data_IF_104639713088
#
_entry.id   IF_104639713088
#
_cell.length_a   1.000
_cell.length_b   1.000
_cell.length_c   1.000
_cell.angle_alpha   90.00
_cell.angle_beta   90.00
_cell.angle_gamma   90.00
#
_symmetry.space_group_name_H-M   'P 1'
#
loop_
_entity.id
_entity.type
_entity.pdbx_description
1 polymer ?
#
# COMPACT_ATOMS: atom_id res chain seq x y z
N UNK A 1 25.49 -5.46 11.59
CA UNK A 1 24.40 -4.29 10.93
C UNK A 1 23.61 -3.92 12.01
N UNK A 2 23.67 -2.69 12.51
CA UNK A 2 22.87 -2.68 13.53
C UNK A 2 21.55 -1.40 13.96
N UNK A 3 20.59 -1.54 14.55
CA UNK A 3 19.30 -1.20 14.31
C UNK A 3 19.10 0.45 14.00
N UNK A 4 20.16 1.43 14.97
CA UNK A 4 20.52 2.25 14.14
C UNK A 4 21.35 2.93 13.11
N UNK A 5 21.58 1.72 12.35
CA UNK A 5 22.83 2.33 10.59
C UNK A 5 21.80 2.98 9.98
N UNK A 6 22.13 4.03 9.71
CA UNK A 6 22.27 4.66 8.52
C UNK A 6 21.18 4.15 7.55
N UNK A 7 20.44 4.30 7.02
CA UNK A 7 19.59 4.10 5.53
C UNK A 7 19.66 5.40 4.65
N UNK A 8 20.32 5.42 3.43
CA UNK A 8 20.21 6.57 2.22
C UNK A 8 19.82 5.96 1.30
N UNK A 9 18.54 5.80 0.67
CA UNK A 9 17.55 5.20 -0.19
C UNK A 9 16.89 6.16 -1.02
N UNK A 10 17.10 7.04 -1.51
CA UNK A 10 15.87 8.10 -2.09
C UNK A 10 17.02 9.55 -2.25
N UNK A 11 16.86 9.74 -3.56
CA UNK A 11 17.29 11.40 -4.16
C UNK A 11 17.23 12.52 -2.80
N UNK A 12 16.63 13.10 -2.60
CA UNK A 12 16.25 14.27 -2.16
C UNK A 12 17.26 13.86 -0.65
N UNK A 13 17.72 13.16 0.05
CA UNK A 13 18.96 12.69 0.81
C UNK A 13 19.80 13.24 0.60
N UNK A 14 20.53 14.45 1.17
CA UNK A 14 21.47 14.73 0.53
C UNK A 14 22.56 14.49 2.28
N UNK A 15 22.32 14.34 3.11
CA UNK A 15 22.83 14.24 4.85
C UNK A 15 21.96 13.49 5.47
N UNK A 16 22.69 13.38 6.93
CA UNK A 16 22.62 12.62 7.72
C UNK A 16 21.20 13.56 8.95
N UNK A 17 20.61 14.77 8.14
CA UNK A 17 20.08 15.60 9.10
C UNK A 17 18.71 15.15 9.47
N UNK A 18 17.84 15.41 9.82
CA UNK A 18 16.26 15.20 10.34
C UNK A 18 15.49 15.81 9.58
N UNK A 19 15.59 17.01 8.87
CA UNK A 19 15.20 17.57 7.56
C UNK A 19 16.15 17.02 5.73
N UNK A 20 16.32 16.16 6.17
CA UNK A 20 17.17 16.19 4.76
C UNK A 20 16.37 15.45 3.42
N UNK A 21 15.07 14.87 4.27
CA UNK A 21 13.96 15.03 3.11
C UNK A 21 12.85 15.72 3.28
N UNK A 22 12.05 17.00 3.37
CA UNK A 22 11.47 17.67 3.97
C UNK A 22 10.33 17.24 2.91
N UNK A 23 10.40 17.41 1.78
CA UNK A 23 9.30 16.83 0.79
C UNK A 23 8.80 15.22 0.90
N UNK A 24 9.71 14.02 0.86
CA UNK A 24 9.40 12.94 1.51
C UNK A 24 8.77 13.03 2.81
N UNK A 25 8.96 13.67 4.03
CA UNK A 25 8.29 13.81 4.91
C UNK A 25 7.13 14.58 5.02
N UNK A 26 7.06 15.42 4.27
CA UNK A 26 5.56 16.32 4.43
C UNK A 26 4.79 15.50 4.13
N UNK A 27 4.82 15.01 2.69
CA UNK A 27 3.91 14.15 1.41
C UNK A 27 3.31 13.09 2.25
N UNK A 28 3.77 12.37 3.57
CA UNK A 28 3.34 11.25 4.26
C UNK A 28 1.97 12.25 4.91
N UNK A 29 1.89 13.69 4.93
CA UNK A 29 0.73 13.72 5.57
C UNK A 29 -0.66 13.45 4.61
N UNK A 30 -0.48 13.16 3.65
CA UNK A 30 -1.28 12.57 3.01
C UNK A 30 -2.54 11.39 3.07
N UNK A 31 -1.64 10.28 3.63
CA UNK A 31 -2.09 9.30 4.32
C UNK A 31 -3.19 9.21 5.75
N UNK A 32 -2.65 10.64 6.37
CA UNK A 32 -3.56 11.00 7.61
C UNK A 32 -4.65 11.61 7.07
N UNK A 33 -4.25 12.63 6.23
CA UNK A 33 -5.62 13.43 5.60
C UNK A 33 -6.42 12.18 4.89
N UNK A 34 -6.18 11.29 4.12
CA UNK A 34 -7.34 10.20 3.91
C UNK A 34 -7.95 9.72 4.90
N UNK A 35 -7.02 9.01 5.87
CA UNK A 35 -7.69 8.67 6.92
C UNK A 35 -8.75 9.12 7.50
N UNK A 36 -8.55 10.58 7.55
CA UNK A 36 -9.08 11.43 8.61
C UNK A 36 -10.85 11.46 7.67
N UNK A 37 -10.52 12.10 6.32
CA UNK A 37 -11.52 11.61 5.96
C UNK A 37 -12.59 10.24 5.78
N UNK A 38 -11.95 9.15 5.92
CA UNK A 38 -12.39 7.96 5.69
C UNK A 38 -13.19 7.73 7.00
N UNK A 39 -12.22 7.78 8.23
CA UNK A 39 -12.99 7.85 9.03
C UNK A 39 -14.50 7.82 9.87
N UNK A 40 -15.31 8.95 9.29
CA UNK A 40 -16.32 8.71 10.07
C UNK A 40 -17.56 7.80 8.99
N UNK A 41 -16.83 7.91 7.72
CA UNK A 41 -17.55 6.99 6.80
C UNK A 41 -17.91 5.74 6.34
N UNK A 42 -16.65 4.95 7.59
CA UNK A 42 -16.37 4.30 7.57
C UNK A 42 -17.22 3.39 9.07
N UNK A 43 -18.11 4.42 9.55
CA UNK A 43 -18.69 3.56 10.76
C UNK A 43 -19.48 2.70 10.61
N UNK A 44 -19.93 1.42 10.87
CA UNK A 44 -20.87 0.20 10.84
C UNK A 44 -20.16 -0.52 9.80
N UNK A 45 -18.88 -0.10 8.50
CA UNK A 45 -18.21 -1.01 8.00
C UNK A 45 -17.21 -2.10 8.76
N UNK A 46 -17.47 -3.78 8.55
CA UNK A 46 -16.46 -4.15 8.81
C UNK A 46 -15.35 -4.10 8.78
N UNK A 47 -13.78 -4.12 9.36
CA UNK A 47 -12.94 -3.63 8.76
C UNK A 47 -12.40 -2.05 8.54
N UNK A 48 -13.66 -1.47 8.62
CA UNK A 48 -13.27 0.08 8.00
C UNK A 48 -12.69 1.22 8.76
N UNK A 49 -12.41 0.63 9.96
CA UNK A 49 -11.98 1.86 10.89
C UNK A 49 -10.69 1.47 11.12
N UNK A 50 -10.65 -0.44 11.20
CA UNK A 50 -9.14 -1.22 11.22
C UNK A 50 -8.01 -0.52 10.08
N UNK A 51 -8.60 -0.75 9.02
CA UNK A 51 -7.87 0.22 7.97
C UNK A 51 -7.62 1.37 8.01
N UNK A 52 -8.40 2.33 8.57
CA UNK A 52 -8.17 3.41 8.61
C UNK A 52 -6.97 3.82 9.57
N UNK A 53 -6.85 2.90 10.45
CA UNK A 53 -6.05 3.06 12.08
C UNK A 53 -4.60 2.38 11.25
N UNK A 54 -4.64 1.45 10.48
CA UNK A 54 -3.41 0.89 9.84
C UNK A 54 -2.84 2.25 8.17
N UNK A 55 -3.82 2.88 8.07
CA UNK A 55 -3.22 4.18 7.29
C UNK A 55 -2.71 5.11 8.01
N UNK A 56 -2.98 5.49 8.97
CA UNK A 56 -2.65 6.16 10.09
C UNK A 56 -0.67 5.88 10.19
N UNK A 57 -0.92 4.16 10.55
CA UNK A 57 0.53 3.86 10.74
C UNK A 57 1.11 3.76 9.88
N UNK A 58 0.47 3.82 8.92
CA UNK A 58 1.66 3.84 7.20
C UNK A 58 2.09 5.45 7.16
N UNK A 59 1.46 6.11 7.38
CA UNK A 59 1.89 7.88 7.44
C UNK A 59 2.87 8.37 8.44
N UNK A 60 2.35 7.66 9.84
CA UNK A 60 3.58 8.05 11.01
C UNK A 60 4.83 7.66 10.69
N UNK A 61 4.60 6.00 10.24
CA UNK A 61 5.83 5.22 10.51
C UNK A 61 6.57 5.40 9.25
N UNK A 62 6.08 5.94 7.77
CA UNK A 62 6.85 6.86 6.64
C UNK A 62 7.36 7.98 6.70
N UNK A 63 7.22 8.62 7.61
CA UNK A 63 6.92 10.21 8.20
C UNK A 63 8.60 9.96 9.24
N UNK A 64 8.12 8.71 9.69
CA UNK A 64 9.38 8.59 10.95
C UNK A 64 10.34 8.13 10.01
N UNK A 65 10.62 7.29 8.81
CA UNK A 65 11.65 6.39 8.35
C UNK A 65 12.63 8.21 7.42
N UNK A 66 11.32 8.90 6.79
CA UNK A 66 12.05 10.27 6.11
C UNK A 66 12.36 11.35 6.88
N UNK A 67 12.58 11.26 8.31
CA UNK A 67 12.82 12.21 9.14
C UNK A 67 14.41 11.18 9.40
N UNK A 68 14.44 10.34 10.41
CA UNK A 68 15.29 9.93 11.23
C UNK A 68 16.64 8.91 10.38
N UNK A 69 15.59 8.00 9.16
CA UNK A 69 16.41 7.59 8.31
C UNK A 69 17.48 6.68 8.90
N UNK A 70 17.24 5.70 9.74
CA UNK A 70 17.49 4.54 10.39
C UNK A 70 16.74 3.32 9.99
N UNK A 71 17.53 1.69 10.10
CA UNK A 71 16.61 0.40 9.65
C UNK A 71 15.33 0.16 10.75
N UNK A 72 15.70 0.73 11.77
CA UNK A 72 14.30 0.45 12.77
C UNK A 72 13.01 1.24 12.27
N UNK A 73 13.68 3.02 11.69
CA UNK A 73 12.11 3.66 11.61
C UNK A 73 11.83 3.04 9.90
N UNK A 74 12.93 2.23 9.25
CA UNK A 74 12.52 1.75 7.71
C UNK A 74 11.86 0.84 8.13
N UNK A 75 11.97 -0.47 9.15
CA UNK A 75 10.58 -1.09 10.01
C UNK A 75 9.28 -0.35 10.06
N UNK A 76 9.08 0.45 10.45
CA UNK A 76 8.51 1.35 10.76
C UNK A 76 7.62 1.98 9.49
N UNK A 77 7.97 2.07 8.80
CA UNK A 77 7.54 2.22 7.08
C UNK A 77 6.94 1.00 6.62
N UNK A 78 7.54 -0.07 6.56
CA UNK A 78 7.00 -0.98 5.66
C UNK A 78 6.35 -2.06 6.38
N UNK A 79 6.32 -1.88 7.82
CA UNK A 79 5.50 -3.29 8.25
C UNK A 79 3.69 -2.88 8.47
N UNK A 80 3.75 -1.35 8.66
CA UNK A 80 2.21 -1.36 8.47
C UNK A 80 1.62 -1.50 6.79
N UNK A 81 2.53 -1.12 5.69
CA UNK A 81 2.12 -1.42 4.51
C UNK A 81 1.85 -3.14 4.38
N UNK A 82 2.53 -3.88 5.17
CA UNK A 82 2.15 -5.32 4.86
C UNK A 82 0.56 -5.46 6.21
N UNK A 83 1.04 -5.17 7.11
CA UNK A 83 -0.33 -4.57 7.79
C UNK A 83 -2.11 -4.73 7.70
N UNK A 84 -1.37 -3.23 6.53
CA UNK A 84 -2.56 -2.79 5.55
C UNK A 84 -3.13 -3.89 4.52
N UNK A 85 -2.22 -4.51 3.44
CA UNK A 85 -2.20 -5.65 2.38
C UNK A 85 -2.94 -6.75 3.24
N UNK A 86 -2.86 -7.52 4.02
CA UNK A 86 -2.92 -8.28 5.00
C UNK A 86 -4.53 -8.51 5.44
N UNK A 87 -4.87 -7.13 6.28
CA UNK A 87 -5.46 -7.07 6.64
C UNK A 87 -6.83 -6.65 5.18
N UNK A 88 -6.62 -6.53 4.09
CA UNK A 88 -7.53 -5.94 3.19
C UNK A 88 -7.93 -6.86 2.62
N UNK A 89 -6.72 -8.61 2.29
CA UNK A 89 -7.45 -9.62 2.14
C UNK A 89 -8.07 -10.32 2.76
N UNK A 90 -7.92 -10.30 3.99
CA UNK A 90 -9.02 -10.79 4.97
C UNK A 90 -9.91 -10.34 4.45
N UNK A 91 -10.07 -8.59 4.55
CA UNK A 91 -11.65 -8.35 4.82
C UNK A 91 -12.42 -8.07 3.52
N UNK A 92 -11.68 -8.50 2.14
CA UNK A 92 -12.26 -8.76 1.11
C UNK A 92 -12.65 -10.64 1.32
N UNK A 93 -11.97 -11.14 1.22
CA UNK A 93 -12.29 -13.04 1.65
C UNK A 93 -13.50 -13.29 2.99
N UNK A 94 -13.59 -12.21 3.79
CA UNK A 94 -14.77 -12.64 4.77
C UNK A 94 -16.03 -11.63 4.22
N UNK A 95 -15.70 -10.56 3.63
CA UNK A 95 -17.01 -9.39 3.87
C UNK A 95 -17.30 -9.79 2.34
N UNK A 96 -16.39 -10.23 0.95
CA UNK A 96 -17.17 -9.96 -0.51
C UNK A 96 -16.99 -11.39 -0.93
N UNK A 97 -15.94 -12.01 -0.51
CA UNK A 97 -15.97 -13.89 -0.97
C UNK A 97 -17.31 -14.88 0.02
N UNK A 98 -17.17 -13.69 1.03
CA UNK A 98 -18.00 -14.90 1.99
C UNK A 98 -17.01 -15.76 2.62
N UNK A 99 -16.13 -16.69 2.66
CA UNK A 99 -14.96 -16.95 2.90
C UNK A 99 -15.65 -17.48 4.55
N UNK A 100 -15.53 -18.73 5.10
CA UNK A 100 -15.40 -19.27 6.05
C UNK A 100 -13.93 -18.95 6.83
N UNK A 101 -13.42 -18.49 8.14
CA UNK A 101 -12.55 -18.18 8.90
C UNK A 101 -11.05 -18.74 8.17
N UNK A 102 -11.29 -19.74 8.36
CA UNK A 102 -10.18 -21.20 8.51
C UNK A 102 -9.68 -20.94 6.00
N UNK A 103 -10.10 -20.77 5.61
CA UNK A 103 -10.31 -20.96 4.52
C UNK A 103 -9.46 -18.90 3.78
N UNK A 104 -10.70 -17.83 4.46
CA UNK A 104 -10.29 -16.40 4.76
C UNK A 104 -8.46 -16.60 5.15
N UNK A 105 -8.14 -17.24 6.17
CA UNK A 105 -6.44 -17.06 7.03
C UNK A 105 -6.01 -17.93 5.73
N UNK A 106 -6.07 -19.01 5.32
CA UNK A 106 -5.36 -19.75 3.98
C UNK A 106 -5.11 -19.03 2.59
N UNK A 107 -6.12 -17.70 2.62
CA UNK A 107 -6.15 -17.07 1.27
C UNK A 107 -4.88 -15.90 1.63
N UNK A 108 -4.83 -15.73 2.71
CA UNK A 108 -4.06 -14.26 3.44
C UNK A 108 -2.28 -15.08 3.83
N UNK A 109 -2.54 -16.42 4.04
CA UNK A 109 -1.14 -16.77 4.30
C UNK A 109 -0.68 -16.94 3.10
N UNK A 110 -1.36 -17.40 2.10
CA UNK A 110 -1.25 -17.45 0.68
C UNK A 110 -0.19 -16.57 -0.04
N UNK A 111 -0.02 -15.19 0.63
CA UNK A 111 0.33 -14.25 -0.21
C UNK A 111 1.82 -14.43 -0.19
N UNK A 112 2.25 -14.85 1.18
CA UNK A 112 3.34 -14.88 1.29
C UNK A 112 4.61 -15.36 0.42
N UNK A 113 4.19 -16.94 -0.32
CA UNK A 113 4.55 -17.78 -0.95
C UNK A 113 4.35 -16.97 -2.55
N UNK A 114 3.16 -16.56 -3.11
CA UNK A 114 2.83 -15.60 -4.31
C UNK A 114 3.46 -14.42 -4.31
N UNK A 115 3.95 -13.45 -3.34
CA UNK A 115 4.62 -12.37 -3.57
C UNK A 115 5.81 -12.81 -3.53
N UNK A 116 6.62 -13.58 -2.92
CA UNK A 116 7.76 -14.02 -2.84
C UNK A 116 8.10 -14.49 -4.49
N UNK A 117 7.37 -15.80 -4.52
CA UNK A 117 7.72 -16.63 -6.30
C UNK A 117 7.28 -15.15 -7.51
N UNK A 118 6.45 -13.92 -7.19
CA UNK A 118 6.10 -13.02 -8.66
C UNK A 118 6.83 -12.02 -8.63
N UNK A 119 7.33 -11.37 -7.06
CA UNK A 119 8.38 -10.72 -6.85
C UNK A 119 9.73 -11.00 -7.57
N UNK A 120 9.99 -12.16 -7.05
CA UNK A 120 11.70 -12.61 -7.68
C UNK A 120 11.65 -13.20 -9.23
N UNK A 121 10.30 -13.47 -9.90
CA UNK A 121 9.87 -13.13 -11.30
C UNK A 121 10.08 -12.10 -11.44
N UNK A 122 9.34 -10.60 -11.49
CA UNK A 122 9.17 -9.65 -12.09
C UNK A 122 10.48 -8.74 -11.64
N UNK A 123 11.40 -9.07 -10.65
CA UNK A 123 12.13 -8.49 -10.62
C UNK A 123 13.68 -8.58 -11.62
N UNK A 124 13.21 -10.01 -12.01
CA UNK A 124 14.21 -10.88 -12.96
C UNK A 124 13.94 -10.14 -14.40
N UNK A 125 12.89 -10.26 -14.94
CA UNK A 125 12.39 -9.69 -15.96
C UNK A 125 12.00 -8.07 -16.18
N UNK A 126 12.01 -7.01 -15.12
CA UNK A 126 12.27 -5.97 -15.10
C UNK A 126 13.39 -5.44 -14.05
N UNK A 127 14.35 -5.60 -14.34
CA UNK A 127 15.56 -5.23 -13.37
C UNK A 127 15.36 -3.92 -13.21
N UNK A 128 15.17 -2.59 -14.23
CA UNK A 128 14.44 -1.11 -13.93
C UNK A 128 13.56 -0.92 -13.08
N UNK A 129 13.47 -1.94 -12.38
CA UNK A 129 12.33 -2.16 -10.62
C UNK A 129 12.92 -1.72 -9.72
N UNK A 130 14.36 -1.97 -9.55
CA UNK A 130 15.28 -2.48 -8.07
C UNK A 130 14.54 -2.63 -6.96
N UNK A 131 14.40 -2.45 -6.20
CA UNK A 131 13.41 -2.70 -4.87
C UNK A 131 12.60 -2.48 -4.77
N UNK A 132 11.57 -1.29 -5.65
CA UNK A 132 9.95 -1.05 -6.30
C UNK A 132 9.21 -2.74 -6.74
N UNK A 133 10.51 -3.70 -7.24
CA UNK A 133 10.20 -4.89 -7.23
C UNK A 133 8.88 -5.45 -6.83
N UNK A 134 9.78 -5.41 -5.29
CA UNK A 134 8.84 -6.32 -4.35
C UNK A 134 7.71 -5.57 -4.06
N UNK A 135 7.09 -4.93 -4.65
CA UNK A 135 5.23 -3.99 -4.39
C UNK A 135 4.48 -4.67 -5.59
N UNK A 136 5.30 -4.73 -7.24
CA UNK A 136 4.37 -5.39 -8.17
C UNK A 136 3.56 -6.77 -7.95
N UNK A 137 4.23 -7.19 -7.33
CA UNK A 137 2.97 -8.59 -6.66
C UNK A 137 1.73 -8.44 -6.03
N UNK A 138 1.72 -6.93 -5.44
CA UNK A 138 0.27 -6.35 -4.91
C UNK A 138 -0.56 -5.81 -5.75
N UNK A 139 0.19 -4.96 -6.71
CA UNK A 139 -0.66 -5.12 -8.13
C UNK A 139 -1.38 -5.60 -8.57
N UNK A 140 -0.55 -6.73 -8.78
CA UNK A 140 -0.93 -7.95 -9.86
C UNK A 140 -2.24 -8.57 -8.73
N UNK A 141 -1.42 -8.87 -7.78
CA UNK A 141 -2.70 -9.63 -7.06
C UNK A 141 -4.35 -8.85 -6.79
N UNK A 142 -3.93 -7.50 -7.01
CA UNK A 142 -5.93 -6.87 -6.97
C UNK A 142 -5.92 -7.03 -8.11
N UNK A 143 -5.52 -6.89 -9.80
CA UNK A 143 -5.97 -7.19 -10.66
C UNK A 143 -6.53 -8.48 -11.04
N UNK A 144 -5.76 -9.95 -10.32
CA UNK A 144 -6.23 -11.27 -10.58
C UNK A 144 -7.57 -10.74 -9.36
N UNK A 145 -7.78 -10.28 -8.28
CA UNK A 145 -8.66 -10.52 -7.46
C UNK A 145 -10.11 -9.24 -8.70
N UNK A 146 -9.75 -8.44 -9.00
CA UNK A 146 -10.75 -7.39 -10.10
C UNK A 146 -11.03 -8.45 -11.03
N UNK A 147 -10.31 -9.56 -11.95
CA UNK A 147 -10.63 -9.87 -13.06
C UNK A 147 -11.00 -11.54 -11.86
N UNK A 148 -11.13 -12.09 -10.94
CA UNK A 148 -11.75 -13.01 -10.19
C UNK A 148 -13.62 -12.52 -9.99
N UNK A 149 -13.50 -11.38 -9.52
CA UNK A 149 -14.69 -10.87 -9.31
C UNK A 149 -15.47 -9.56 -9.74
N UNK A 150 -14.83 -9.60 -11.23
CA UNK A 150 -15.79 -8.73 -12.26
C UNK A 150 -17.18 -9.44 -12.88
N UNK A 151 -17.53 -10.65 -13.07
CA UNK A 151 -18.80 -11.01 -13.20
C UNK A 151 -19.97 -10.94 -11.23
N UNK A 152 -18.92 -11.48 -10.78
CA UNK A 152 -19.81 -11.26 -9.53
C UNK A 152 -20.20 -9.95 -8.49
N UNK A 153 -19.23 -8.72 -8.84
CA UNK A 153 -19.15 -7.67 -8.10
C UNK A 153 -18.63 -6.76 -9.38
N UNK A 154 -19.08 -6.57 -10.42
CA UNK A 154 -18.24 -5.59 -11.73
C UNK A 154 -18.04 -4.15 -11.43
N UNK A 155 -18.93 -3.39 -10.37
CA UNK A 155 -18.80 -2.25 -9.61
C UNK A 155 -17.22 -2.16 -8.76
N UNK A 156 -17.01 -3.08 -7.91
CA UNK A 156 -15.96 -3.42 -7.03
C UNK A 156 -14.71 -3.62 -7.88
N UNK A 157 -15.21 -4.57 -9.11
CA UNK A 157 -13.89 -5.40 -9.48
C UNK A 157 -13.36 -3.90 -10.63
N UNK A 158 -13.85 -3.12 -11.08
CA UNK A 158 -13.83 -2.14 -11.85
C UNK A 158 -12.84 -0.93 -10.76
N UNK A 159 -13.21 -0.73 -9.47
CA UNK A 159 -12.46 0.08 -8.46
C UNK A 159 -11.76 -0.40 -8.12
N UNK A 160 -11.25 -2.13 -8.19
CA UNK A 160 -9.69 -2.66 -7.78
C UNK A 160 -8.88 -2.33 -9.04
N UNK A 161 -9.29 -2.59 -10.05
CA UNK A 161 -8.77 -2.27 -11.55
C UNK A 161 -7.55 -0.64 -11.20
N UNK A 162 -8.69 -0.23 -11.18
CA UNK A 162 -8.23 1.75 -11.01
C UNK A 162 -7.09 1.46 -10.16
N UNK A 163 -8.03 1.16 -8.50
CA UNK A 163 -6.75 0.84 -6.93
C UNK A 163 -5.22 0.27 -7.69
N UNK A 164 -5.33 -0.69 -8.68
CA UNK A 164 -4.05 -1.24 -9.27
C UNK A 164 -2.72 -0.33 -10.17
N UNK A 165 -4.06 0.29 -11.16
CA UNK A 165 -3.55 1.21 -11.99
C UNK A 165 -2.67 2.76 -11.15
N UNK A 166 -3.13 2.73 -10.31
CA UNK A 166 -2.29 3.91 -9.24
C UNK A 166 -1.26 3.13 -8.79
N UNK A 167 -1.64 2.37 -8.49
CA UNK A 167 -0.38 1.17 -7.36
C UNK A 167 0.74 1.12 -8.64
N UNK A 168 0.27 1.14 -9.75
CA UNK A 168 1.73 0.75 -10.97
C UNK A 168 1.93 2.22 -11.28
N UNK A 169 1.61 3.04 -11.35
CA UNK A 169 1.88 4.64 -11.48
C UNK A 169 3.21 4.72 -10.45
N UNK A 170 2.12 4.57 -8.86
CA UNK A 170 3.56 4.96 -7.54
C UNK A 170 4.44 3.89 -7.67
N UNK A 171 4.70 2.94 -8.43
CA UNK A 171 5.80 1.65 -8.42
C UNK A 171 6.64 2.40 -9.10
N UNK A 172 6.09 2.97 -9.98
CA UNK A 172 7.13 3.29 -11.46
C UNK A 172 7.64 4.83 -10.45
N UNK A 173 6.92 5.71 -10.03
CA UNK A 173 7.49 6.96 -9.82
C UNK A 173 8.57 6.59 -8.25
N UNK A 174 8.91 5.27 -7.58
CA UNK A 174 9.33 4.97 -6.81
C UNK A 174 10.62 4.68 -8.10
N UNK A 175 10.13 3.45 -8.45
CA UNK A 175 11.75 2.73 -9.29
C UNK A 175 12.31 4.12 -10.12
N UNK A 176 11.91 5.11 -10.25
CA UNK A 176 12.60 6.14 -11.40
C UNK A 176 13.04 7.02 -10.67
N UNK A 177 13.10 7.38 -9.27
CA UNK A 177 13.55 8.19 -8.33
C UNK A 177 15.28 8.44 -7.92
N UNK A 178 15.96 7.89 -7.98
CA UNK A 178 17.50 7.48 -8.31
C UNK A 178 17.72 8.01 -9.36
N UNK A 179 16.86 7.17 -10.40
CA UNK A 179 17.78 7.47 -11.82
C UNK A 179 17.40 9.07 -12.39
N UNK A 180 16.85 9.48 -11.83
CA UNK A 180 16.28 10.92 -12.06
C UNK A 180 17.00 12.27 -11.29
N UNK A 181 17.37 11.52 -10.40
CA UNK A 181 18.33 12.62 -9.45
C UNK A 181 19.24 13.44 -10.11
N UNK A 182 19.96 13.07 -11.07
CA UNK A 182 21.04 14.42 -11.74
C UNK A 182 19.99 15.61 -12.54
N UNK A 183 18.72 15.38 -12.64
CA UNK A 183 18.01 16.01 -13.72
C UNK A 183 16.99 16.66 -12.87
N UNK A 184 16.44 15.67 -11.75
CA UNK A 184 15.33 16.34 -11.07
C UNK A 184 15.93 15.77 -9.09
N UNK A 185 16.64 17.05 -8.67
CA UNK A 185 17.68 16.57 -6.99
C UNK A 185 16.45 16.06 -6.12
N UNK A 186 14.91 16.54 -5.90
CA UNK A 186 13.54 16.28 -5.29
C UNK A 186 13.78 14.49 -5.26
N UNK A 187 14.00 14.42 -6.72
CA UNK A 187 13.88 12.81 -7.07
C UNK A 187 11.84 13.00 -7.27
N UNK A 188 11.37 11.64 -6.91
CA UNK A 188 9.80 11.61 -7.53
C UNK A 188 9.54 10.56 -6.17
N UNK A 189 10.09 10.36 -5.54
CA UNK A 189 9.50 9.46 -4.14
C UNK A 189 8.62 9.82 -3.68
N UNK A 190 8.22 11.23 -3.38
CA UNK A 190 7.19 11.66 -2.73
C UNK A 190 6.13 11.53 -3.42
N UNK A 191 6.02 11.23 -4.63
CA UNK A 191 4.88 11.06 -5.80
C UNK A 191 4.18 9.69 -5.52
N UNK A 192 5.32 8.77 -4.73
CA UNK A 192 4.94 7.12 -4.40
C UNK A 192 4.07 7.45 -3.20
N UNK A 193 4.68 8.22 -2.02
CA UNK A 193 3.29 8.84 -1.00
C UNK A 193 2.08 9.09 -1.51
N UNK A 194 2.34 10.54 -2.06
CA UNK A 194 0.84 11.23 -2.84
C UNK A 194 0.00 10.46 -3.14
N UNK A 195 0.60 8.85 -4.32
CA UNK A 195 -0.10 7.78 -4.83
C UNK A 195 -0.79 7.00 -4.02
N UNK A 196 0.02 6.38 -3.54
CA UNK A 196 -0.07 4.99 -2.37
C UNK A 196 -1.30 6.02 -1.68
N UNK A 197 -1.51 7.35 -0.49
CA UNK A 197 -2.49 7.79 0.39
C UNK A 197 -3.65 7.40 -0.76
N UNK A 198 -3.73 8.03 -1.61
CA UNK A 198 -4.50 8.18 -2.62
C UNK A 198 -5.36 6.58 -2.91
N UNK A 199 -4.50 5.74 -3.31
CA UNK A 199 -5.00 4.51 -3.68
C UNK A 199 -5.56 3.95 -2.38
N UNK A 200 -4.63 3.54 -1.55
CA UNK A 200 -5.19 3.17 -0.18
C UNK A 200 -6.58 3.70 0.40
N UNK A 201 -6.65 4.64 0.07
CA UNK A 201 -7.68 5.60 0.89
C UNK A 201 -9.08 4.84 -0.12
N UNK A 202 -8.58 5.01 -1.88
CA UNK A 202 -9.79 4.48 -2.57
C UNK A 202 -9.99 2.75 -2.30
N UNK A 203 -9.27 2.18 -1.91
CA UNK A 203 -9.26 0.77 -1.56
C UNK A 203 -10.33 0.76 -0.16
N UNK A 204 -10.13 1.44 0.79
CA UNK A 204 -10.66 1.59 1.95
C UNK A 204 -12.32 2.04 0.86
N UNK A 205 -12.55 3.05 0.61
CA UNK A 205 -13.67 3.69 -0.12
C UNK A 205 -14.70 2.22 -0.67
N UNK A 206 -13.56 2.09 -2.15
CA UNK A 206 -14.16 1.14 -2.80
C UNK A 206 -14.75 -0.35 -1.45
N UNK A 207 -14.33 -0.95 -0.98
CA UNK A 207 -14.52 -1.66 -0.23
C UNK A 207 -16.00 -1.47 0.84
N UNK A 208 -15.86 0.00 1.41
CA UNK A 208 -17.23 0.67 1.97
C UNK A 208 -18.18 0.63 1.15
N UNK A 209 -18.38 0.75 -0.19
CA UNK A 209 -19.42 1.06 -1.01
C UNK A 209 -19.65 -0.82 -0.99
N UNK A 210 -19.16 -1.26 -1.57
CA UNK A 210 -19.09 -2.91 -1.83
C UNK A 210 -19.83 -3.49 -0.68
N UNK A 211 -19.37 -3.61 0.96
CA UNK A 211 -20.21 -4.31 2.17
C UNK A 211 -21.26 -3.35 1.90
N UNK A 212 -21.39 -1.86 1.71
CA UNK A 212 -22.92 -1.42 1.88
C UNK A 212 -23.83 -1.92 1.05
N UNK A 213 -23.50 -2.07 -0.59
CA UNK A 213 -24.18 -2.83 -1.18
C UNK A 213 -25.03 -4.02 -1.12
N UNK A 214 -23.74 -4.49 -0.40
CA UNK A 214 -24.20 -6.28 -0.39
C UNK A 214 -25.73 -6.44 0.55
N UNK A 215 -26.91 -7.01 0.24
CA UNK A 215 -27.90 -7.59 0.89
C UNK A 215 -27.26 -8.13 2.17
N UNK A 216 -28.23 -7.88 3.00
CA UNK A 216 -27.62 -8.07 4.85
C UNK A 216 -28.15 -9.66 4.82
N UNK A 217 -27.22 -10.87 5.10
CA UNK A 217 -27.04 -12.17 5.07
C UNK A 217 -28.95 -12.34 5.52
N UNK A 218 -29.41 -13.28 5.18
CA UNK A 218 -30.37 -14.14 6.08
C UNK A 218 -29.80 -14.69 7.41
N UNK A 219 -31.22 -13.73 8.29
CA UNK A 219 -30.79 -13.96 10.15
C UNK A 219 -31.14 -15.36 9.93
#
# INVERSE_FOLDING_TARGET
MGWFDPVNGYCERLGPGLWAEPLNAVTNLAFLLAAAILWPRVRGVGYGRSLCGVLIAIGVGSALFHTVAERWAALADVLPILGFILLYLWAVNRGVWHLGRAAAGVGVALFFPFAAITGWGIGRLIPALGSSAGYAPVALLILLYAAALARRAPAFAANLALGAAILGLSITARAVDLPLCPRWPEGTHFLWHLLNALMLGWMIEALRRQMLAAPAPPR
#
